data_IF_786884354628
#
_entry.id   IF_786884354628
#
_cell.length_a   1.000
_cell.length_b   1.000
_cell.length_c   1.000
_cell.angle_alpha   90.00
_cell.angle_beta   90.00
_cell.angle_gamma   90.00
#
_symmetry.space_group_name_H-M   'P 1'
#
loop_
_entity.id
_entity.type
_entity.pdbx_description
1 polymer ?
#
# COMPACT_ATOMS: atom_id res chain seq x y z
N UNK A 1 -1.91 4.36 19.73
CA UNK A 1 -2.11 3.53 19.94
C UNK A 1 -3.50 2.93 19.53
N UNK A 2 -3.75 1.64 19.17
CA UNK A 2 -4.84 0.99 19.13
C UNK A 2 -5.32 0.62 20.26
N UNK A 3 -6.57 1.26 20.49
CA UNK A 3 -6.84 0.71 22.25
C UNK A 3 -8.47 0.26 22.24
N UNK A 4 -8.21 -1.03 23.23
CA UNK A 4 -9.34 -1.97 23.28
C UNK A 4 -10.78 -1.32 23.81
N UNK A 5 -11.37 -1.79 22.35
CA UNK A 5 -13.12 -1.26 22.96
C UNK A 5 -13.26 -0.04 21.79
N UNK A 6 -12.45 0.73 21.35
CA UNK A 6 -12.29 1.77 20.31
C UNK A 6 -12.62 1.24 18.91
N UNK A 7 -13.40 1.83 18.04
CA UNK A 7 -13.99 1.50 16.64
C UNK A 7 -12.69 2.75 15.83
N UNK A 8 -12.13 1.64 14.53
CA UNK A 8 -11.35 2.44 13.55
C UNK A 8 -11.88 2.10 12.17
N UNK A 9 -11.57 3.11 11.23
CA UNK A 9 -11.43 3.09 10.08
C UNK A 9 -10.97 3.03 9.26
N UNK A 10 -11.00 1.33 8.33
CA UNK A 10 -10.10 1.30 7.32
C UNK A 10 -10.50 1.32 6.01
N UNK A 11 -10.61 2.80 5.28
CA UNK A 11 -10.69 3.13 3.98
C UNK A 11 -9.94 1.92 3.11
N UNK A 12 -9.90 1.70 1.98
CA UNK A 12 -9.97 0.34 1.14
C UNK A 12 -9.33 -1.07 1.56
N UNK A 13 -9.91 -1.17 3.01
CA UNK A 13 -9.56 -2.24 4.34
C UNK A 13 -9.76 -3.55 3.23
N UNK A 14 -10.53 -3.54 1.61
CA UNK A 14 -9.98 -4.54 1.16
C UNK A 14 -8.86 -5.54 0.30
N UNK A 15 -7.75 -4.03 0.24
CA UNK A 15 -6.58 -4.86 -0.15
C UNK A 15 -5.68 -5.81 0.25
N UNK A 16 -4.80 -5.84 0.26
CA UNK A 16 -3.56 -6.74 0.87
C UNK A 16 -3.30 -6.06 2.32
N UNK A 17 -3.18 -5.26 2.45
CA UNK A 17 -2.36 -4.63 3.64
C UNK A 17 -3.85 -4.17 4.59
N UNK A 18 -4.51 -3.72 3.62
CA UNK A 18 -6.13 -3.30 4.82
C UNK A 18 -6.62 -4.97 5.28
N UNK A 19 -5.99 -5.98 4.79
CA UNK A 19 -6.82 -7.04 5.39
C UNK A 19 -5.67 -7.58 6.29
N UNK A 20 -4.48 -7.60 6.50
CA UNK A 20 -3.75 -7.57 7.39
C UNK A 20 -3.99 -6.90 8.27
N UNK A 21 -3.92 -5.34 8.16
CA UNK A 21 -4.65 -4.51 9.50
C UNK A 21 -5.74 -4.76 10.04
N UNK A 22 -6.91 -5.08 9.56
CA UNK A 22 -8.01 -5.96 9.82
C UNK A 22 -7.50 -6.56 10.63
N UNK A 23 -7.30 -7.68 10.39
CA UNK A 23 -6.40 -8.51 11.52
C UNK A 23 -5.86 -8.23 13.44
N UNK A 24 -4.66 -7.48 12.74
CA UNK A 24 -3.75 -6.77 13.81
C UNK A 24 -4.54 -6.28 14.91
N UNK A 25 -5.68 -5.17 13.98
CA UNK A 25 -6.25 -4.01 15.01
C UNK A 25 -7.81 -5.17 16.00
N UNK A 26 -7.96 -6.44 15.40
CA UNK A 26 -9.41 -7.19 16.18
C UNK A 26 -8.59 -7.95 17.48
N UNK A 27 -7.28 -8.19 16.84
CA UNK A 27 -6.27 -8.60 17.81
C UNK A 27 -5.71 -8.03 18.64
N UNK A 28 -5.48 -6.81 18.91
CA UNK A 28 -5.84 -6.05 20.07
C UNK A 28 -7.04 -5.27 20.64
N UNK A 29 -7.95 -6.01 20.09
CA UNK A 29 -9.10 -5.67 20.78
C UNK A 29 -10.00 -4.25 20.45
N UNK A 30 -9.62 -3.99 19.36
CA UNK A 30 -10.22 -3.08 18.51
C UNK A 30 -11.56 -3.05 17.85
N UNK A 31 -12.49 -2.46 17.41
CA UNK A 31 -13.52 -2.61 16.16
C UNK A 31 -13.11 -2.26 14.99
N UNK A 32 -13.55 -2.87 14.19
CA UNK A 32 -13.17 -2.48 12.68
C UNK A 32 -14.45 -2.30 11.60
N UNK A 33 -14.71 -1.07 11.19
CA UNK A 33 -15.15 -0.17 9.89
C UNK A 33 -14.61 -0.59 8.73
N UNK A 34 -14.87 -1.13 7.20
CA UNK A 34 -14.16 -1.39 6.47
C UNK A 34 -14.97 -0.45 5.48
N UNK A 35 -14.26 0.62 5.00
CA UNK A 35 -14.93 0.88 3.98
C UNK A 35 -14.26 0.83 2.37
N UNK A 36 -15.33 0.10 1.61
CA UNK A 36 -14.81 -0.20 0.13
C UNK A 36 -15.52 -0.57 -0.84
N UNK A 37 -15.07 -0.65 -2.35
CA UNK A 37 -16.14 -0.32 -3.56
C UNK A 37 -16.56 -1.45 -3.66
N UNK A 38 -15.96 -2.75 -3.28
CA UNK A 38 -16.52 -3.89 -3.57
C UNK A 38 -16.71 -4.83 -2.64
N UNK A 39 -18.35 -4.78 -2.87
CA UNK A 39 -18.81 -5.63 -1.70
C UNK A 39 -18.55 -7.23 -1.72
N UNK A 40 -18.62 -7.31 -2.36
CA UNK A 40 -17.95 -9.37 -2.50
C UNK A 40 -16.45 -9.47 -1.77
N UNK A 41 -16.14 -8.29 -2.08
CA UNK A 41 -14.59 -8.51 -1.20
C UNK A 41 -15.00 -8.22 0.01
N UNK A 42 -15.73 -7.17 0.57
CA UNK A 42 -16.15 -7.21 1.55
C UNK A 42 -17.06 -8.23 2.86
N UNK A 43 -17.39 -8.95 1.55
CA UNK A 43 -18.43 -9.91 2.62
C UNK A 43 -17.50 -11.20 2.93
N UNK A 44 -16.51 -11.28 1.87
CA UNK A 44 -15.42 -12.04 2.29
C UNK A 44 -14.70 -11.97 3.30
N UNK A 45 -14.47 -10.67 3.61
CA UNK A 45 -13.79 -9.94 4.65
C UNK A 45 -14.63 -9.90 5.94
N UNK A 46 -15.85 -9.86 6.20
CA UNK A 46 -16.86 -10.18 7.07
C UNK A 46 -17.32 -11.52 7.46
N UNK A 47 -17.18 -12.77 5.96
CA UNK A 47 -17.34 -14.36 6.36
C UNK A 47 -15.98 -13.91 7.43
N UNK A 48 -14.82 -13.86 7.46
CA UNK A 48 -13.69 -14.48 8.07
C UNK A 48 -13.66 -14.07 9.70
N UNK A 49 -14.44 -12.40 9.77
CA UNK A 49 -14.10 -11.39 11.05
C UNK A 49 -15.46 -11.08 11.45
N UNK A 50 -16.02 -12.00 12.13
CA UNK A 50 -17.79 -11.95 12.48
C UNK A 50 -17.38 -10.17 13.06
N UNK A 51 -16.65 -9.74 13.06
CA UNK A 51 -16.83 -8.77 14.19
C UNK A 51 -16.49 -7.54 13.43
N UNK A 52 -16.47 -7.09 12.41
CA UNK A 52 -16.26 -6.47 10.95
C UNK A 52 -17.72 -5.39 10.98
N UNK A 53 -18.04 -4.52 10.89
CA UNK A 53 -18.70 -3.72 10.25
C UNK A 53 -18.08 -3.25 8.74
N UNK A 54 -19.15 -3.70 7.45
CA UNK A 54 -18.58 -3.20 6.58
C UNK A 54 -19.37 -2.04 5.90
N UNK A 55 -18.86 -1.25 5.37
CA UNK A 55 -19.38 0.16 4.17
C UNK A 55 -18.95 -0.09 2.93
N UNK A 56 -20.43 -0.62 2.10
CA UNK A 56 -19.81 -0.22 0.24
C UNK A 56 -20.16 0.85 0.11
N UNK A 57 -19.02 1.51 -0.41
CA UNK A 57 -18.97 3.06 -1.42
C UNK A 57 -17.73 3.38 -1.94
N UNK A 58 -17.79 4.46 -2.35
CA UNK A 58 -16.35 5.29 -2.50
C UNK A 58 -16.15 6.65 -2.02
N UNK A 59 -14.71 6.23 -1.31
CA UNK A 59 -14.31 7.73 -0.87
C UNK A 59 -14.76 8.79 -1.12
N UNK A 60 -15.14 9.32 -2.84
CA UNK A 60 -15.35 9.91 -3.69
C UNK A 60 -16.87 10.43 -3.04
N UNK A 61 -17.80 9.98 -2.38
CA UNK A 61 -18.76 10.03 -1.47
C UNK A 61 -18.70 11.08 -0.56
N UNK A 62 -18.67 12.08 -0.30
CA UNK A 62 -18.61 12.85 0.96
C UNK A 62 -19.81 12.32 2.00
N UNK A 63 -20.68 12.42 1.54
CA UNK A 63 -21.38 11.80 2.65
C UNK A 63 -21.73 10.50 3.29
N UNK A 64 -21.29 9.90 2.40
CA UNK A 64 -20.68 8.68 3.19
C UNK A 64 -19.41 8.49 4.09
N UNK A 65 -18.80 9.33 3.41
CA UNK A 65 -17.68 9.63 4.33
C UNK A 65 -18.01 10.14 5.39
N UNK A 66 -18.53 11.13 5.66
CA UNK A 66 -19.13 11.86 6.96
C UNK A 66 -19.94 10.83 8.19
N UNK A 67 -20.59 10.54 7.54
CA UNK A 67 -21.83 9.44 7.92
C UNK A 67 -21.07 8.14 8.79
N UNK A 68 -19.53 7.73 8.20
CA UNK A 68 -18.60 6.66 8.41
C UNK A 68 -17.83 6.90 9.28
N UNK A 69 -17.35 8.08 9.26
CA UNK A 69 -16.02 8.58 10.46
C UNK A 69 -16.57 9.20 11.65
N UNK A 70 -17.60 10.01 11.85
CA UNK A 70 -19.00 10.16 12.81
C UNK A 70 -19.06 9.06 13.99
N UNK A 71 -18.55 7.88 13.28
CA UNK A 71 -18.62 6.74 14.19
C UNK A 71 -17.31 5.81 14.97
N UNK A 72 -16.27 6.50 14.39
CA UNK A 72 -14.88 5.98 14.63
C UNK A 72 -13.96 6.50 15.58
N UNK A 73 -13.18 6.64 16.59
CA UNK A 73 -11.87 7.27 16.83
C UNK A 73 -10.64 7.27 16.18
N UNK A 74 -10.31 6.48 15.39
CA UNK A 74 -9.36 6.83 14.31
C UNK A 74 -9.74 5.86 12.83
N UNK A 75 -8.57 6.65 11.93
CA UNK A 75 -9.03 6.55 10.85
C UNK A 75 -7.52 5.88 10.34
N UNK A 76 -7.59 4.68 9.39
CA UNK A 76 -6.45 4.07 8.51
C UNK A 76 -6.89 4.43 7.23
N UNK A 77 -6.24 5.31 6.40
CA UNK A 77 -6.54 5.86 4.79
C UNK A 77 -5.85 5.09 4.19
N UNK A 78 -6.23 4.02 3.73
CA UNK A 78 -5.36 2.84 2.98
C UNK A 78 -6.20 3.05 1.24
N UNK A 79 -7.45 3.78 0.91
CA UNK A 79 -7.94 3.52 -0.26
C UNK A 79 -6.93 4.56 -1.38
N UNK A 80 -6.81 3.99 -2.31
CA UNK A 80 -6.14 4.54 -3.45
C UNK A 80 -6.30 3.63 -4.75
N UNK A 81 -6.16 4.45 -5.82
CA UNK A 81 -5.54 4.04 -7.17
C UNK A 81 -4.33 3.42 -7.45
N UNK A 82 -3.60 2.27 -7.26
CA UNK A 82 -2.51 2.06 -7.95
C UNK A 82 -2.30 1.76 -8.83
N UNK A 83 -1.73 2.41 -9.52
CA UNK A 83 -1.20 2.28 -11.04
C UNK A 83 -0.51 1.37 -11.37
N UNK A 84 -0.96 -0.01 -12.09
CA UNK A 84 0.25 -0.37 -12.87
C UNK A 84 0.75 0.29 -13.94
N UNK A 85 1.46 -0.74 -14.46
CA UNK A 85 2.48 0.41 -15.75
C UNK A 85 1.79 0.91 -16.72
N UNK A 86 0.76 0.71 -17.06
CA UNK A 86 -0.14 1.09 -18.19
C UNK A 86 -1.16 1.78 -18.01
N UNK A 87 -1.33 2.43 -16.53
CA UNK A 87 -2.64 3.29 -16.32
C UNK A 87 -2.51 5.12 -17.17
N UNK A 88 -2.73 5.39 -18.35
CA UNK A 88 -3.20 6.46 -18.48
C UNK A 88 -4.52 7.19 -18.45
N UNK A 89 -5.08 6.96 -16.38
CA UNK A 89 -6.25 7.49 -16.09
C UNK A 89 -5.84 7.96 -15.04
N UNK A 90 -5.16 9.65 -15.43
CA UNK A 90 -4.97 10.72 -13.97
C UNK A 90 -6.30 11.15 -14.19
N UNK A 91 -7.17 11.22 -14.53
CA UNK A 91 -8.39 11.81 -14.13
C UNK A 91 -9.21 10.96 -12.65
N UNK A 92 -9.34 9.35 -12.92
CA UNK A 92 -9.53 8.86 -11.84
C UNK A 92 -8.58 8.53 -11.09
N UNK A 93 -7.09 8.76 -10.97
CA UNK A 93 -6.36 8.78 -10.10
C UNK A 93 -6.54 10.37 -9.04
N UNK A 94 -7.00 11.24 -9.88
CA UNK A 94 -7.07 12.23 -9.05
C UNK A 94 -8.55 12.39 -8.62
N UNK A 95 -9.17 11.43 -9.11
CA UNK A 95 -10.90 11.86 -7.92
C UNK A 95 -10.63 10.76 -6.76
N UNK A 96 -10.05 9.79 -7.10
CA UNK A 96 -9.63 8.68 -5.33
C UNK A 96 -8.65 9.08 -4.88
N UNK A 97 -7.30 9.98 -5.75
CA UNK A 97 -6.40 9.54 -4.62
C UNK A 97 -6.10 11.25 -4.05
N UNK A 98 -6.71 12.00 -4.94
CA UNK A 98 -6.47 13.63 -4.27
C UNK A 98 -8.12 14.06 -3.63
N UNK A 99 -9.52 13.72 -4.15
CA UNK A 99 -10.63 14.17 -3.98
C UNK A 99 -11.52 13.56 -2.57
N UNK A 100 -10.85 11.82 -3.30
CA UNK A 100 -11.68 11.33 -2.19
C UNK A 100 -10.30 11.40 -0.98
N UNK A 101 -9.14 11.34 -0.67
CA UNK A 101 -8.21 11.74 0.19
C UNK A 101 -8.96 12.81 1.31
N UNK A 102 -9.04 13.90 0.15
CA UNK A 102 -9.71 15.71 0.61
C UNK A 102 -11.20 15.23 1.79
N UNK A 103 -12.12 14.46 1.16
CA UNK A 103 -12.61 14.36 1.61
C UNK A 103 -12.77 13.32 3.19
N UNK A 104 -12.07 12.60 2.70
CA UNK A 104 -11.80 11.73 4.51
C UNK A 104 -10.64 12.82 5.29
N UNK A 105 -10.17 13.88 5.01
CA UNK A 105 -9.14 14.52 5.62
C UNK A 105 -10.09 15.73 6.49
N UNK A 106 -11.45 16.40 5.75
CA UNK A 106 -12.32 17.38 5.83
C UNK A 106 -13.48 16.93 7.07
N UNK A 107 -13.37 15.71 7.23
CA UNK A 107 -14.06 14.37 8.11
C UNK A 107 -13.53 14.28 9.64
N UNK A 108 -12.21 14.60 9.96
CA UNK A 108 -11.33 13.65 11.02
C UNK A 108 -10.88 15.19 11.52
N UNK A 109 -11.57 15.92 12.34
CA UNK A 109 -11.81 16.92 13.31
C UNK A 109 -11.33 16.41 14.94
N UNK A 110 -11.93 15.45 14.62
CA UNK A 110 -12.85 14.97 15.87
C UNK A 110 -12.31 13.54 16.18
N UNK A 111 -11.31 12.91 15.53
CA UNK A 111 -10.51 11.70 15.94
C UNK A 111 -9.55 11.88 16.04
N UNK A 112 -8.99 10.75 17.07
CA UNK A 112 -7.93 10.62 17.92
C UNK A 112 -6.81 11.22 16.79
N UNK A 113 -6.64 9.97 15.60
CA UNK A 113 -5.56 10.57 14.95
C UNK A 113 -6.37 9.80 13.07
N UNK A 114 -5.76 10.33 12.18
CA UNK A 114 -5.80 10.01 10.74
C UNK A 114 -4.24 9.17 10.59
N UNK A 115 -3.93 8.11 9.88
CA UNK A 115 -3.20 7.58 9.06
C UNK A 115 -3.06 7.34 7.73
N UNK A 116 -2.32 8.35 6.44
CA UNK A 116 -2.27 7.87 5.49
C UNK A 116 -1.39 7.19 4.81
N UNK A 117 -1.57 6.15 4.14
CA UNK A 117 -0.42 5.25 3.82
C UNK A 117 -0.03 5.97 2.08
N UNK A 118 1.43 6.29 2.38
CA UNK A 118 2.21 6.63 1.19
C UNK A 118 3.20 5.52 0.64
N UNK A 119 3.69 6.27 -0.37
CA UNK A 119 4.91 5.44 -1.06
C UNK A 119 5.94 6.04 -1.70
N UNK A 120 7.41 5.06 -1.66
CA UNK A 120 8.50 5.37 -2.53
C UNK A 120 8.41 6.68 -3.49
N UNK A 121 7.40 5.86 -4.20
CA UNK A 121 7.02 6.25 -5.47
C UNK A 121 6.85 7.82 -5.70
N UNK A 122 6.70 8.44 -4.47
CA UNK A 122 6.50 10.10 -4.13
C UNK A 122 8.03 10.84 -4.60
N UNK A 123 9.04 9.94 -4.44
CA UNK A 123 10.28 10.67 -4.35
C UNK A 123 10.78 10.75 -6.19
N UNK A 124 11.15 10.10 -6.90
CA UNK A 124 11.24 10.13 -7.90
C UNK A 124 9.88 9.49 -8.63
N UNK A 125 9.09 11.05 -8.70
CA UNK A 125 7.98 10.71 -9.52
C UNK A 125 7.81 10.54 -10.72
N UNK A 126 7.70 9.84 -11.56
CA UNK A 126 7.33 9.20 -12.75
C UNK A 126 5.98 9.18 -13.11
N UNK A 127 5.34 8.95 -12.50
CA UNK A 127 3.78 8.82 -12.94
C UNK A 127 2.40 8.97 -12.10
N UNK A 128 1.21 9.14 -12.35
CA UNK A 128 0.15 9.64 -11.75
C UNK A 128 0.37 9.35 -10.20
N UNK A 129 0.46 7.87 -10.17
CA UNK A 129 0.54 7.52 -8.69
C UNK A 129 1.75 8.13 -7.65
N UNK A 130 2.51 8.27 -8.13
CA UNK A 130 3.47 8.84 -6.97
C UNK A 130 3.24 10.64 -7.12
N UNK A 131 2.82 10.96 -8.13
CA UNK A 131 2.05 12.70 -7.98
C UNK A 131 0.94 12.79 -7.30
N UNK A 132 0.18 11.82 -7.01
CA UNK A 132 -1.40 11.93 -6.38
C UNK A 132 -1.39 11.54 -5.28
N UNK A 133 0.24 10.92 -5.04
CA UNK A 133 0.23 10.44 -3.36
C UNK A 133 1.22 11.86 -2.44
N UNK A 134 1.69 12.01 -3.38
CA UNK A 134 3.08 12.96 -2.96
C UNK A 134 2.20 14.32 -2.82
N UNK A 135 0.86 14.47 -3.16
CA UNK A 135 -0.11 16.04 -2.91
C UNK A 135 -0.76 15.34 -1.97
N UNK A 136 -1.15 13.91 -1.58
CA UNK A 136 -2.07 13.55 -0.43
C UNK A 136 -0.97 13.64 0.87
N UNK A 137 0.26 13.56 0.32
CA UNK A 137 1.09 13.72 1.78
C UNK A 137 1.01 15.44 2.02
N UNK A 138 1.31 15.82 1.07
CA UNK A 138 0.81 18.12 1.11
C UNK A 138 -0.40 18.05 2.11
N UNK A 139 -1.54 17.52 1.90
CA UNK A 139 -2.78 17.27 2.07
C UNK A 139 -2.57 17.18 4.06
N UNK A 140 -2.02 16.41 4.26
CA UNK A 140 -2.12 15.48 5.51
C UNK A 140 -0.96 16.75 6.54
N UNK A 141 -0.34 17.09 5.97
CA UNK A 141 0.26 18.47 6.29
C UNK A 141 -0.77 19.82 6.93
N UNK A 142 -1.43 19.87 5.91
CA UNK A 142 -1.88 21.52 5.66
C UNK A 142 -2.89 20.86 6.72
N UNK A 143 -3.72 19.78 6.97
CA UNK A 143 -4.85 19.27 7.87
C UNK A 143 -4.42 19.51 9.40
N UNK A 144 -2.80 19.23 9.54
CA UNK A 144 -2.32 18.90 10.61
C UNK A 144 -2.14 20.32 11.48
N UNK A 145 -1.64 21.78 10.02
CA UNK A 145 -2.33 22.90 11.53
C UNK A 145 -3.70 23.48 11.34
N UNK A 146 -4.21 22.64 10.18
CA UNK A 146 -5.63 23.53 10.52
C UNK A 146 -6.32 22.70 11.96
N UNK A 147 -6.62 21.29 11.85
CA UNK A 147 -6.60 20.58 13.29
C UNK A 147 -5.57 20.06 14.10
N UNK A 148 -5.24 20.62 15.30
CA UNK A 148 -4.25 20.43 15.83
C UNK A 148 -4.42 19.11 17.00
N UNK A 149 -5.78 19.28 17.33
CA UNK A 149 -6.37 18.24 18.33
C UNK A 149 -6.28 16.49 17.36
N UNK A 150 -6.15 16.86 16.41
CA UNK A 150 -6.20 15.07 15.85
C UNK A 150 -4.61 15.22 14.95
N UNK A 151 -4.09 14.02 15.54
CA UNK A 151 -2.81 13.49 14.72
C UNK A 151 -2.79 12.73 13.39
N UNK A 152 -2.28 13.85 12.48
CA UNK A 152 -2.23 13.01 11.38
C UNK A 152 -0.64 12.45 10.97
N UNK A 153 -0.45 11.63 10.12
CA UNK A 153 0.50 10.83 10.07
C UNK A 153 0.33 10.26 9.10
N UNK A 154 1.60 9.93 8.06
CA UNK A 154 2.01 9.62 6.97
C UNK A 154 2.81 8.74 7.23
N UNK A 155 3.13 7.68 6.42
CA UNK A 155 3.63 6.49 6.14
C UNK A 155 3.93 6.16 5.24
N UNK A 156 5.69 5.66 4.55
CA UNK A 156 6.12 5.65 3.18
C UNK A 156 5.92 3.82 2.96
N UNK A 157 5.97 2.95 2.71
CA UNK A 157 5.88 2.00 2.27
C UNK A 157 6.61 1.68 0.80
N UNK A 158 7.55 0.97 0.82
CA UNK A 158 8.05 -0.24 -0.44
C UNK A 158 6.81 -0.90 -1.28
N UNK A 159 7.29 -1.71 -2.14
CA UNK A 159 6.58 -2.40 -2.72
C UNK A 159 5.89 -3.89 -2.00
N UNK A 160 4.32 -3.86 -1.73
CA UNK A 160 3.89 -4.62 -0.63
C UNK A 160 4.50 -6.53 -2.17
N UNK A 161 4.90 -7.34 -1.22
CA UNK A 161 4.44 -8.40 -1.95
C UNK A 161 3.20 -9.51 -1.76
N UNK A 162 2.71 -9.53 -3.23
CA UNK A 162 1.24 -9.89 -3.52
C UNK A 162 0.56 -9.15 -3.40
N UNK A 163 0.86 -7.53 -3.45
CA UNK A 163 -0.23 -6.76 -3.34
C UNK A 163 -1.30 -7.23 -5.13
N UNK A 164 -2.71 -6.87 -5.03
CA UNK A 164 -3.11 -6.78 -6.26
C UNK A 164 -2.84 -6.28 -6.55
N UNK A 165 -2.51 -7.22 -8.19
CA UNK A 165 -2.33 -6.89 -9.79
C UNK A 165 -0.74 -6.25 -9.35
N UNK A 166 0.17 -6.83 -8.58
CA UNK A 166 1.41 -7.08 -8.54
C UNK A 166 1.61 -7.98 -9.89
N UNK A 167 3.26 -8.01 -10.33
CA UNK A 167 3.74 -7.99 -10.87
C UNK A 167 4.39 -9.63 -10.27
N UNK A 168 3.99 -10.06 -9.17
CA UNK A 168 4.04 -11.05 -8.74
C UNK A 168 2.99 -12.15 -8.86
N UNK A 169 1.94 -11.58 -8.72
CA UNK A 169 0.77 -12.02 -8.61
C UNK A 169 0.47 -12.76 -10.83
N UNK A 170 1.07 -12.09 -11.48
CA UNK A 170 1.03 -12.33 -12.88
C UNK A 170 1.69 -13.36 -13.13
N UNK A 171 3.30 -13.07 -12.64
CA UNK A 171 4.36 -13.84 -13.13
C UNK A 171 4.46 -15.42 -12.41
N UNK A 172 3.57 -15.68 -11.30
CA UNK A 172 3.10 -16.79 -10.38
C UNK A 172 2.04 -17.66 -11.66
N UNK A 173 1.34 -17.37 -12.29
CA UNK A 173 0.28 -18.00 -12.86
C UNK A 173 1.04 -17.62 -14.74
N UNK A 174 1.63 -17.04 -14.43
CA UNK A 174 2.57 -17.36 -16.20
C UNK A 174 3.37 -18.45 -15.94
N UNK A 175 4.57 -18.30 -14.81
CA UNK A 175 5.65 -19.60 -14.68
C UNK A 175 4.63 -20.87 -14.33
N UNK A 176 3.71 -21.10 -13.53
CA UNK A 176 2.90 -21.93 -13.52
C UNK A 176 2.41 -23.02 -14.57
N UNK A 177 2.41 -22.59 -15.61
CA UNK A 177 1.57 -22.32 -16.91
C UNK A 177 2.59 -22.26 -17.99
N UNK A 178 4.33 -22.10 -17.61
CA UNK A 178 5.29 -21.97 -18.82
C UNK A 178 4.68 -21.19 -19.75
N UNK A 179 4.84 -19.87 -19.26
CA UNK A 179 4.03 -19.11 -20.14
C UNK A 179 5.15 -18.26 -20.35
N UNK A 180 5.36 -17.49 -21.54
CA UNK A 180 6.44 -16.50 -21.78
C UNK A 180 6.27 -15.34 -20.17
N UNK A 181 7.44 -15.17 -19.92
CA UNK A 181 7.44 -13.87 -18.00
C UNK A 181 8.23 -12.78 -19.02
N UNK A 182 7.21 -11.35 -18.97
CA UNK A 182 7.64 -9.90 -20.09
C UNK A 182 8.49 -9.60 -18.50
N UNK A 183 10.05 -9.35 -18.57
CA UNK A 183 10.50 -8.70 -17.30
C UNK A 183 11.55 -6.75 -18.50
N UNK A 184 10.64 -5.89 -17.63
CA UNK A 184 11.63 -4.33 -18.12
C UNK A 184 13.00 -4.53 -18.31
N UNK A 185 13.79 -4.21 -17.31
CA UNK A 185 15.13 -4.47 -16.58
C UNK A 185 15.37 -5.63 -15.15
N UNK A 186 15.94 -6.76 -15.54
CA UNK A 186 16.56 -7.12 -14.41
C UNK A 186 17.40 -6.59 -13.13
N UNK A 187 17.61 -5.68 -13.83
CA UNK A 187 18.72 -4.62 -12.80
C UNK A 187 18.14 -3.76 -12.14
N UNK A 188 16.82 -3.58 -12.06
CA UNK A 188 16.05 -2.66 -11.63
C UNK A 188 15.60 -3.03 -10.53
N UNK A 189 15.65 -2.36 -9.35
CA UNK A 189 15.44 -2.31 -7.68
C UNK A 189 14.68 -1.91 -7.33
N UNK A 190 14.20 -2.85 -6.14
CA UNK A 190 13.06 -2.04 -5.44
C UNK A 190 12.72 -2.30 -4.02
N UNK A 191 12.28 -1.74 -3.19
CA UNK A 191 12.03 -2.19 -1.88
C UNK A 191 11.01 -3.10 -1.93
N UNK A 192 11.07 -4.20 -1.27
CA UNK A 192 10.10 -5.09 -0.78
C UNK A 192 9.83 -5.40 0.66
N UNK A 193 8.61 -5.55 1.18
CA UNK A 193 8.03 -5.97 2.29
C UNK A 193 7.08 -7.09 2.38
N UNK A 194 6.89 -7.92 3.32
CA UNK A 194 5.63 -8.90 3.61
C UNK A 194 4.22 -8.01 4.08
N UNK A 195 3.47 -8.45 3.93
CA UNK A 195 2.44 -8.09 4.23
C UNK A 195 2.33 -7.42 6.06
N UNK A 196 2.57 -8.54 6.47
CA UNK A 196 3.28 -8.38 8.57
C UNK A 196 4.21 -7.32 8.70
N UNK A 197 4.91 -7.22 7.90
CA UNK A 197 6.59 -5.99 7.73
C UNK A 197 5.98 -4.53 7.38
N UNK A 198 4.51 -4.36 7.09
CA UNK A 198 4.03 -3.73 6.27
C UNK A 198 2.84 -3.04 7.60
N UNK A 199 2.67 -3.88 7.97
CA UNK A 199 1.46 -3.74 9.23
C UNK A 199 2.36 -3.47 10.15
N UNK A 200 3.66 -3.78 10.85
CA UNK A 200 4.30 -3.54 11.92
C UNK A 200 4.74 -2.04 11.55
N UNK A 201 5.40 -1.68 10.56
CA UNK A 201 5.44 0.11 10.05
C UNK A 201 4.75 0.70 10.11
N UNK A 202 3.52 0.53 9.72
CA UNK A 202 2.26 1.25 9.62
C UNK A 202 1.92 1.75 11.17
N UNK A 203 1.76 0.46 12.13
CA UNK A 203 1.76 0.16 13.75
C UNK A 203 2.71 1.42 13.99
N UNK A 204 4.12 1.12 13.90
CA UNK A 204 5.27 2.34 14.12
C UNK A 204 5.51 3.67 14.04
N UNK A 205 4.48 4.10 12.85
CA UNK A 205 4.27 4.88 12.51
C UNK A 205 3.36 5.90 13.19
N UNK A 206 1.66 4.74 13.17
CA UNK A 206 0.95 5.20 14.45
C UNK A 206 1.60 5.90 15.91
N UNK A 207 2.64 5.57 16.64
CA UNK A 207 3.33 4.98 17.97
C UNK A 207 4.12 6.53 17.90
N UNK A 208 5.35 6.46 16.78
CA UNK A 208 6.32 6.79 17.14
C UNK A 208 6.73 8.52 16.04
N UNK A 209 5.83 8.36 15.34
CA UNK A 209 5.83 9.43 14.35
C UNK A 209 5.31 10.75 15.49
N UNK A 210 6.25 11.85 14.73
CA UNK A 210 6.14 13.17 15.89
C UNK A 210 4.79 14.14 15.52
N UNK A 211 4.89 13.68 13.79
CA UNK A 211 3.84 15.01 13.24
C UNK A 211 3.45 14.19 11.97
N UNK A 212 2.99 15.20 10.66
CA UNK A 212 2.44 14.69 9.15
C UNK A 212 3.99 14.66 8.21
N UNK A 213 4.88 14.66 8.67
CA UNK A 213 6.33 14.29 7.79
C UNK A 213 6.24 13.04 7.61
N UNK A 214 6.47 12.22 6.22
CA UNK A 214 6.67 11.08 5.88
C UNK A 214 7.50 9.98 6.88
N UNK A 215 7.01 9.26 7.50
CA UNK A 215 7.65 8.54 8.18
C UNK A 215 7.91 7.38 7.76
N UNK A 216 9.24 6.50 7.48
CA UNK A 216 9.53 5.66 7.16
C UNK A 216 10.85 4.63 7.83
N UNK A 217 10.97 3.33 7.82
CA UNK A 217 12.06 2.90 8.31
C UNK A 217 13.00 1.97 7.31
N UNK A 218 13.97 1.58 7.73
CA UNK A 218 15.00 0.89 6.19
C UNK A 218 14.31 -0.43 5.58
N UNK A 219 14.30 -0.35 4.71
CA UNK A 219 13.63 -1.74 4.08
C UNK A 219 15.00 -2.22 3.49
N UNK A 220 14.49 -3.86 3.53
CA UNK A 220 16.00 -4.75 2.56
C UNK A 220 14.84 -4.24 1.03
N UNK A 221 15.72 -4.46 0.11
CA UNK A 221 15.33 -4.65 -1.42
C UNK A 221 15.64 -5.38 -2.23
N UNK A 222 15.46 -5.92 -3.39
CA UNK A 222 15.54 -7.05 -4.28
C UNK A 222 15.77 -6.70 -5.59
N UNK A 223 16.52 -6.43 -6.71
CA UNK A 223 16.64 -6.35 -8.23
C UNK A 223 15.65 -7.69 -8.39
N UNK A 224 15.18 -7.02 -9.93
CA UNK A 224 14.30 -7.88 -10.38
C UNK A 224 14.32 -9.18 -11.28
N UNK A 225 15.92 -9.28 -11.44
CA UNK A 225 16.18 -10.30 -11.60
C UNK A 225 16.54 -11.09 -10.43
N UNK A 226 16.41 -11.49 -9.48
CA UNK A 226 16.43 -12.02 -8.02
C UNK A 226 15.18 -13.09 -7.69
N UNK A 227 14.19 -11.76 -7.81
CA UNK A 227 12.81 -11.62 -7.38
C UNK A 227 12.37 -12.87 -8.58
N UNK A 228 12.67 -12.34 -9.73
CA UNK A 228 12.49 -14.09 -10.94
C UNK A 228 12.77 -15.12 -11.28
N UNK A 229 14.22 -15.11 -10.09
CA UNK A 229 14.83 -16.41 -10.40
C UNK A 229 14.07 -16.88 -8.59
N UNK A 230 13.70 -16.19 -7.88
CA UNK A 230 12.70 -16.71 -7.13
C UNK A 230 11.79 -17.45 -7.54
N UNK A 231 10.83 -16.77 -8.07
CA UNK A 231 9.50 -17.03 -8.10
C UNK A 231 9.46 -18.35 -9.49
N UNK A 232 10.60 -18.46 -10.64
CA UNK A 232 10.83 -19.24 -10.52
C UNK A 232 11.46 -21.15 -10.36
N UNK A 233 12.27 -20.67 -9.12
CA UNK A 233 12.35 -21.68 -8.32
C UNK A 233 11.33 -22.29 -7.67
N UNK A 234 10.76 -21.70 -7.11
CA UNK A 234 9.46 -21.81 -6.20
C UNK A 234 8.47 -22.09 -7.08
N UNK A 235 8.08 -22.29 -8.38
CA UNK A 235 6.36 -22.11 -8.96
C UNK A 235 6.64 -22.50 -10.80
N UNK A 236 8.05 -23.05 -10.74
CA UNK A 236 7.97 -23.56 -12.23
C UNK A 236 7.81 -25.31 -12.34
N UNK A 237 7.50 -25.42 -13.08
CA UNK A 237 7.06 -26.66 -13.16
C UNK A 237 8.26 -27.80 -13.22
N UNK A 238 8.53 -29.05 -13.21
CA UNK A 238 9.84 -29.82 -13.76
C UNK A 238 9.87 -29.93 -15.30
N UNK A 239 10.81 -29.81 -15.47
CA UNK A 239 11.33 -29.72 -16.90
C UNK A 239 10.54 -28.39 -18.03
N UNK A 240 10.54 -27.78 -16.90
CA UNK A 240 9.73 -26.60 -18.06
C UNK A 240 10.80 -25.45 -18.38
N UNK A 241 10.83 -24.98 -19.86
CA UNK A 241 11.87 -24.03 -20.59
C UNK A 241 10.69 -23.05 -20.41
N UNK A 242 11.23 -21.87 -19.67
CA UNK A 242 10.15 -20.84 -19.45
C UNK A 242 10.92 -19.99 -20.27
N UNK A 243 9.91 -19.14 -21.13
CA UNK A 243 10.43 -17.84 -21.69
C UNK A 243 10.64 -16.84 -21.27
N UNK A 244 11.41 -16.21 -21.43
CA UNK A 244 11.72 -14.76 -20.62
C UNK A 244 12.41 -13.93 -21.72
N UNK A 245 10.77 -12.93 -21.99
CA UNK A 245 11.71 -11.71 -22.68
C UNK A 245 11.83 -9.90 -21.65
N UNK A 246 12.93 -9.40 -22.14
CA UNK A 246 13.33 -8.51 -21.16
C UNK A 246 12.83 -7.44 -22.79
N UNK A 247 11.83 -6.21 -22.12
CA UNK A 247 11.59 -5.33 -22.90
C UNK A 247 12.37 -3.81 -22.37
N UNK A 248 12.92 -3.29 -21.66
CA UNK A 248 13.88 -2.19 -21.68
C UNK A 248 12.86 -1.39 -20.39
N UNK A 249 13.67 -0.47 -19.58
CA UNK A 249 12.61 0.32 -19.15
C UNK A 249 12.08 0.95 -19.40
N UNK A 250 10.61 1.20 -18.63
CA UNK A 250 9.36 1.88 -19.50
C UNK A 250 9.26 3.73 -19.42
N UNK A 251 8.90 4.51 -19.85
CA UNK A 251 9.02 5.88 -19.61
C UNK A 251 8.89 6.09 -18.51
N UNK A 252 7.81 5.68 -17.53
CA UNK A 252 7.66 5.82 -16.09
C UNK A 252 7.98 5.01 -14.92
N UNK A 253 9.05 4.33 -15.71
CA UNK A 253 10.36 3.76 -14.37
C UNK A 253 11.63 3.91 -14.07
N UNK A 254 11.63 4.00 -13.19
CA UNK A 254 12.79 4.39 -12.38
C UNK A 254 13.63 2.55 -12.48
N UNK A 255 15.15 2.95 -12.47
CA UNK A 255 16.04 1.65 -12.74
C UNK A 255 16.13 1.28 -11.07
N UNK A 256 16.32 2.52 -9.93
CA UNK A 256 16.61 2.04 -8.79
C UNK A 256 15.72 3.18 -7.87
N UNK A 257 14.90 2.71 -6.79
CA UNK A 257 13.66 3.57 -6.14
C UNK A 257 14.74 4.30 -4.78
N UNK A 258 14.41 4.97 -4.25
CA UNK A 258 14.78 5.79 -2.86
C UNK A 258 13.39 6.37 -1.96
N UNK A 259 13.27 5.97 -0.69
CA UNK A 259 12.29 6.10 0.00
C UNK A 259 12.02 7.40 0.71
N UNK A 260 13.78 8.67 0.38
CA UNK A 260 13.46 10.04 0.63
C UNK A 260 14.35 10.79 -0.29
N UNK A 261 14.17 12.13 -0.72
CA UNK A 261 14.94 13.09 -1.12
C UNK A 261 16.27 12.75 -1.01
N UNK A 262 16.58 12.54 0.36
CA UNK A 262 18.24 12.68 0.62
C UNK A 262 18.50 10.93 0.96
N UNK A 263 18.10 10.25 1.05
CA UNK A 263 18.07 8.66 0.79
C UNK A 263 18.95 8.08 -0.18
N UNK A 264 19.60 6.69 0.48
CA UNK A 264 20.40 6.14 -0.83
C UNK A 264 19.46 4.98 -1.85
N UNK A 265 19.97 4.84 -2.81
CA UNK A 265 19.20 4.42 -3.61
C UNK A 265 18.79 2.64 -3.03
N UNK A 266 17.97 2.28 -3.76
CA UNK A 266 17.78 0.24 -3.55
C UNK A 266 18.71 -0.47 -4.07
N UNK A 267 19.53 -0.12 -4.79
CA UNK A 267 20.57 -1.19 -5.13
C UNK A 267 21.75 -0.78 -3.96
N UNK A 268 22.23 0.23 -3.36
CA UNK A 268 23.06 0.59 -2.13
C UNK A 268 22.73 -0.11 -0.68
N UNK A 269 21.83 -0.54 -0.71
CA UNK A 269 21.03 -0.92 0.55
C UNK A 269 21.38 -2.80 0.52
N UNK A 270 20.71 -3.11 1.88
CA UNK A 270 20.85 -4.85 2.09
C UNK A 270 19.78 -5.17 0.61
N UNK A 271 20.32 -5.86 -0.08
CA UNK A 271 19.09 -6.74 -0.78
C UNK A 271 19.15 -8.17 -0.42
N UNK A 272 17.74 -8.67 -0.12
CA UNK A 272 17.08 -10.34 0.13
C UNK A 272 18.08 -10.74 -0.97
N UNK A 273 18.56 -12.06 -0.76
CA UNK A 273 19.12 -13.02 -1.37
C UNK A 273 17.90 -13.71 -2.25
N UNK A 274 18.48 -14.95 -2.82
CA UNK A 274 17.34 -15.37 -3.72
C UNK A 274 16.53 -16.37 -2.64
N UNK A 275 17.44 -17.24 -1.85
CA UNK A 275 16.62 -18.49 -0.93
C UNK A 275 15.42 -17.25 0.43
N UNK A 276 16.15 -16.18 0.20
CA UNK A 276 15.31 -15.26 1.13
C UNK A 276 13.78 -14.98 0.98
N UNK A 277 14.09 -14.52 -0.68
CA UNK A 277 12.71 -14.95 -1.65
C UNK A 277 12.33 -15.56 -1.60
N UNK A 278 12.58 -16.45 -1.40
CA UNK A 278 11.75 -18.02 -1.77
C UNK A 278 10.76 -18.57 -0.57
N UNK A 279 11.47 -18.03 0.61
CA UNK A 279 10.77 -18.06 1.94
C UNK A 279 9.70 -16.83 2.00
N UNK A 280 9.70 -16.23 1.53
CA UNK A 280 8.74 -14.69 1.36
C UNK A 280 8.13 -14.24 0.65
N UNK A 281 8.04 -14.95 -0.50
CA UNK A 281 6.76 -15.31 -1.63
C UNK A 281 5.95 -16.44 -2.04
#
# INVERSE_FOLDING_TARGET
MITKGKKYLITGGTGVIGYSLCKRIISMGGYVIVLSRSESKLNKLKEKYNDIEIVVGDICDKQLVRDTIKKVDGVFHLAALAEGMQSGKPIESIKTNIIGSLNVLEETSDVDFILGVSSDKVVQISGNYGATKFLMEKLFTQFEEINPNTKYRVVRLGNVIYSVDSVLCKWKKLIQNCQEVVVTDKRATRFFLTSEKSIDLIMNCLENAKDSKPYFELMKSTSIGNLLQAMINKYSPKGCDLPIKTIGLQPNENLHEKITEDGIFTNEIEQYSVEELEEII
#
